data_IF_349565790399
#
_entry.id   IF_349565790399
#
_cell.length_a   1.000
_cell.length_b   1.000
_cell.length_c   1.000
_cell.angle_alpha   90.00
_cell.angle_beta   90.00
_cell.angle_gamma   90.00
#
_symmetry.space_group_name_H-M   'P 1'
#
loop_
_entity.id
_entity.type
_entity.pdbx_description
1 polymer ?
#
# COMPACT_ATOMS: atom_id res chain seq x y z
N UNK A 1 -2.15 -8.57 -20.64
CA UNK A 1 -1.51 -9.51 -19.76
C UNK A 1 -1.22 -9.27 -18.27
N UNK A 2 -1.67 -9.89 -16.93
CA UNK A 2 -1.19 -9.50 -15.29
C UNK A 2 -0.10 -10.36 -15.08
N UNK A 3 0.76 -10.14 -14.48
CA UNK A 3 1.82 -10.28 -14.00
C UNK A 3 1.68 -10.20 -12.30
N UNK A 4 1.95 -11.15 -11.62
CA UNK A 4 2.16 -11.05 -10.20
C UNK A 4 2.74 -11.08 -9.44
N UNK A 5 3.77 -9.93 -8.84
CA UNK A 5 4.95 -10.67 -8.65
C UNK A 5 5.37 -10.09 -6.67
N UNK A 6 5.57 -11.22 -5.91
CA UNK A 6 5.78 -11.09 -4.81
C UNK A 6 7.22 -10.57 -4.09
N UNK A 7 7.86 -9.46 -3.24
CA UNK A 7 8.64 -9.50 -3.00
C UNK A 7 8.27 -10.17 -1.25
N UNK A 8 9.35 -10.52 -1.04
CA UNK A 8 9.09 -11.32 0.60
C UNK A 8 10.80 -11.68 1.16
N UNK A 9 10.82 -11.45 2.42
CA UNK A 9 12.03 -11.38 2.97
C UNK A 9 12.03 -9.80 3.77
N UNK A 10 12.64 -10.01 5.20
CA UNK A 10 13.24 -8.59 5.52
C UNK A 10 15.07 -8.20 4.90
N UNK A 11 15.11 -6.83 4.21
CA UNK A 11 16.03 -6.81 3.87
C UNK A 11 17.25 -6.62 5.22
N UNK A 12 18.35 -7.37 5.30
CA UNK A 12 19.33 -7.01 6.70
C UNK A 12 20.45 -6.03 6.12
N UNK A 13 20.56 -4.68 6.35
CA UNK A 13 21.01 -3.57 6.00
C UNK A 13 22.69 -4.22 6.70
N UNK A 14 23.68 -5.00 6.12
CA UNK A 14 24.58 -5.50 6.53
C UNK A 14 26.04 -4.55 5.95
N UNK A 15 25.47 -3.75 4.80
CA UNK A 15 26.31 -2.64 4.29
C UNK A 15 25.48 -1.30 4.07
N UNK A 16 26.16 -0.61 4.44
CA UNK A 16 25.79 0.94 4.18
C UNK A 16 26.13 1.35 2.48
N UNK A 17 24.93 1.11 1.47
CA UNK A 17 24.66 1.40 0.18
C UNK A 17 25.50 2.99 0.00
N UNK A 18 26.08 3.03 -0.79
CA UNK A 18 27.14 3.98 -0.51
C UNK A 18 26.26 5.48 -0.75
N UNK A 19 26.60 6.33 0.38
CA UNK A 19 26.55 7.43 1.09
C UNK A 19 25.75 8.87 0.19
N UNK A 20 26.31 8.40 -1.16
CA UNK A 20 26.19 9.52 -2.38
C UNK A 20 24.57 9.56 -2.83
N UNK A 21 23.87 8.75 -2.75
CA UNK A 21 22.20 9.21 -3.04
C UNK A 21 21.25 9.48 -1.59
N UNK A 22 21.30 10.81 -1.39
CA UNK A 22 20.72 11.12 -0.29
C UNK A 22 19.23 11.13 -0.80
N UNK A 23 18.51 10.06 -0.03
CA UNK A 23 17.01 10.61 0.52
C UNK A 23 16.60 8.92 0.91
N UNK A 24 15.95 9.11 2.08
CA UNK A 24 15.23 7.93 2.64
C UNK A 24 16.12 6.32 2.81
N UNK A 25 16.30 5.89 3.62
CA UNK A 25 17.34 4.82 3.66
C UNK A 25 16.27 3.57 4.15
N UNK A 26 14.68 4.34 3.94
CA UNK A 26 13.87 3.08 5.11
C UNK A 26 13.45 1.93 4.41
N UNK A 27 13.04 0.50 4.75
CA UNK A 27 12.49 0.18 3.42
C UNK A 27 10.75 0.44 3.46
N UNK A 28 10.50 1.23 4.14
CA UNK A 28 9.21 1.74 3.58
C UNK A 28 9.00 2.71 2.62
N UNK A 29 9.90 3.66 3.10
CA UNK A 29 9.99 4.59 1.85
C UNK A 29 10.10 3.77 0.47
N UNK A 30 11.37 2.31 0.26
CA UNK A 30 11.15 2.26 -0.90
C UNK A 30 10.06 1.71 -1.39
N UNK A 31 9.49 1.07 -0.46
CA UNK A 31 8.09 0.35 -0.70
C UNK A 31 7.24 1.22 -1.00
N UNK A 32 6.90 2.41 -0.44
CA UNK A 32 5.71 3.67 -1.14
C UNK A 32 6.63 4.19 -2.56
N UNK A 33 8.00 3.88 -2.88
CA UNK A 33 8.02 4.46 -4.13
C UNK A 33 7.93 3.78 -5.07
N UNK A 34 7.53 2.15 -4.91
CA UNK A 34 7.63 0.95 -5.77
C UNK A 34 6.08 1.30 -6.38
N UNK A 35 5.00 1.45 -4.76
CA UNK A 35 3.59 2.03 -4.79
C UNK A 35 3.38 3.06 -5.93
N UNK A 36 4.80 4.00 -5.60
CA UNK A 36 4.16 4.90 -6.76
C UNK A 36 4.04 4.87 -7.78
N UNK A 37 5.15 3.87 -8.54
CA UNK A 37 5.34 3.39 -9.34
C UNK A 37 4.36 2.93 -10.29
N UNK A 38 3.70 1.59 -9.76
CA UNK A 38 2.70 0.87 -9.57
C UNK A 38 1.43 2.03 -10.59
N UNK A 39 1.16 2.95 -9.28
CA UNK A 39 0.13 3.91 -9.85
C UNK A 39 0.14 4.07 -11.21
N UNK A 40 1.80 4.93 -11.55
CA UNK A 40 1.81 5.29 -12.69
C UNK A 40 1.50 4.64 -13.76
N UNK A 41 1.83 3.37 -13.97
CA UNK A 41 1.71 2.89 -14.99
C UNK A 41 0.74 1.46 -14.59
N UNK A 42 -0.42 2.35 -14.12
CA UNK A 42 -1.51 1.58 -14.14
C UNK A 42 -1.47 0.54 -13.56
N UNK A 43 -0.77 -0.16 -12.64
CA UNK A 43 -0.85 -1.41 -12.17
C UNK A 43 -1.39 -1.29 -10.98
N UNK A 44 -1.56 -2.41 -10.21
CA UNK A 44 -2.56 -2.33 -9.11
C UNK A 44 -1.26 -3.97 -8.10
N UNK A 45 -1.60 -3.27 -6.51
CA UNK A 45 -1.00 -3.61 -5.76
C UNK A 45 -2.27 -4.94 -5.09
N UNK A 46 -1.96 -6.29 -4.85
CA UNK A 46 -1.93 -7.01 -4.26
C UNK A 46 -2.42 -6.59 -2.79
N UNK A 47 -3.72 -6.98 -2.19
CA UNK A 47 -4.76 -6.62 -1.23
C UNK A 47 -4.13 -7.73 0.33
N UNK A 48 -3.49 -8.86 -0.57
CA UNK A 48 -2.54 -9.28 0.95
C UNK A 48 -1.60 -8.99 1.65
N UNK A 49 -0.96 -8.02 1.21
CA UNK A 49 0.10 -6.88 1.73
C UNK A 49 -0.38 -5.88 2.64
N UNK A 50 0.58 -5.40 3.18
CA UNK A 50 0.36 -4.31 3.62
C UNK A 50 0.71 -3.21 2.95
N UNK A 51 0.25 -2.03 2.79
CA UNK A 51 0.47 -0.66 2.17
C UNK A 51 0.92 0.45 2.94
N UNK A 52 1.79 1.05 2.24
CA UNK A 52 2.43 2.29 2.97
C UNK A 52 2.01 3.63 1.99
N UNK A 53 0.35 3.38 1.67
CA UNK A 53 0.05 4.17 0.56
C UNK A 53 -0.74 5.21 1.83
N UNK A 54 -1.40 6.20 1.45
CA UNK A 54 -2.01 7.15 2.44
C UNK A 54 -3.60 6.97 1.80
N UNK A 55 -4.94 6.94 2.12
CA UNK A 55 -6.43 6.35 1.15
C UNK A 55 -6.24 7.29 0.16
N UNK A 56 -6.23 8.98 0.16
CA UNK A 56 -6.13 9.07 -0.97
C UNK A 56 -5.28 8.32 -2.68
N UNK A 57 -4.43 8.14 -2.13
CA UNK A 57 -3.51 7.42 -3.32
C UNK A 57 -4.24 5.66 -3.64
N UNK A 58 -4.10 5.49 -2.10
CA UNK A 58 -5.27 4.12 -2.33
C UNK A 58 -6.37 3.83 -3.35
N UNK A 59 -7.39 5.25 -2.72
CA UNK A 59 -8.38 5.25 -3.83
C UNK A 59 -8.30 5.47 -4.88
N UNK A 60 -7.05 6.20 -5.22
CA UNK A 60 -7.12 6.55 -6.75
C UNK A 60 -6.56 5.25 -7.71
N UNK A 61 -5.72 4.44 -7.25
CA UNK A 61 -5.69 2.97 -7.71
C UNK A 61 -7.27 2.06 -8.07
N UNK A 62 -7.81 1.89 -6.49
CA UNK A 62 -8.94 1.13 -6.59
C UNK A 62 -10.56 1.43 -6.73
N UNK A 63 -10.90 2.83 -7.10
CA UNK A 63 -12.07 3.93 -6.95
C UNK A 63 -12.79 3.05 -6.73
N UNK A 64 -13.48 3.83 -4.95
CA UNK A 64 -14.05 3.93 -3.89
C UNK A 64 -15.54 3.77 -4.18
N UNK A 65 -15.82 4.14 -5.46
CA UNK A 65 -17.20 4.65 -5.58
C UNK A 65 -18.59 3.44 -5.32
N UNK A 66 -18.72 2.50 -5.88
CA UNK A 66 -19.04 1.32 -5.78
C UNK A 66 -18.63 0.58 -4.05
N UNK A 67 -17.47 0.87 -3.76
CA UNK A 67 -17.31 0.28 -2.40
C UNK A 67 -18.07 1.22 -1.21
N UNK A 68 -18.16 2.37 -1.52
CA UNK A 68 -18.31 3.46 -0.56
C UNK A 68 -20.27 3.52 -0.31
N UNK A 69 -20.73 2.96 -1.77
CA UNK A 69 -22.15 3.10 -1.94
C UNK A 69 -22.45 1.98 -1.18
N UNK A 70 -21.91 0.65 -1.32
CA UNK A 70 -22.24 -0.85 -0.66
C UNK A 70 -22.29 -0.38 0.61
N UNK A 71 -20.92 0.25 1.16
CA UNK A 71 -21.11 0.73 2.70
C UNK A 71 -21.63 1.27 3.34
N UNK A 72 -22.31 2.14 2.63
CA UNK A 72 -23.59 3.01 3.31
C UNK A 72 -24.52 2.13 3.31
N UNK A 73 -24.96 1.27 2.01
CA UNK A 73 -26.34 0.57 1.97
C UNK A 73 -26.41 -0.20 3.13
N UNK A 74 -25.15 -1.23 4.08
CA UNK A 74 -25.42 -2.15 4.23
C UNK A 74 -25.17 -1.50 5.71
N UNK A 75 -24.84 -0.27 6.09
CA UNK A 75 -24.67 0.59 7.50
C UNK A 75 -22.84 0.12 8.21
N UNK A 76 -22.10 -0.22 6.96
CA UNK A 76 -21.02 -0.99 7.28
C UNK A 76 -19.72 0.08 7.37
N UNK A 77 -20.56 1.58 7.35
CA UNK A 77 -19.37 2.33 7.33
C UNK A 77 -19.12 2.54 9.38
N UNK A 78 -19.79 2.02 10.12
CA UNK A 78 -19.63 2.27 11.46
C UNK A 78 -19.56 1.32 12.10
N UNK A 79 -19.72 -0.39 11.26
CA UNK A 79 -20.18 -1.62 11.92
C UNK A 79 -18.40 -2.16 11.64
N UNK A 80 -18.05 -1.68 10.37
CA UNK A 80 -16.68 -2.95 9.92
C UNK A 80 -15.86 -1.84 9.41
N UNK A 81 -14.04 -2.24 9.87
CA UNK A 81 -13.02 -1.45 9.44
C UNK A 81 -13.01 -1.03 7.35
N UNK A 82 -12.85 0.07 7.24
CA UNK A 82 -12.55 -0.34 5.19
C UNK A 82 -11.55 -0.91 5.10
N UNK A 83 -11.33 -1.06 3.89
CA UNK A 83 -10.18 -2.02 3.10
C UNK A 83 -9.22 -1.58 3.14
N UNK A 84 -9.14 -0.05 3.28
CA UNK A 84 -7.80 0.66 3.78
C UNK A 84 -7.50 0.33 4.77
N UNK A 85 -8.37 0.62 5.94
CA UNK A 85 -7.78 0.66 7.06
C UNK A 85 -7.58 -0.61 7.12
N UNK A 86 -7.58 -1.69 6.88
CA UNK A 86 -7.51 -3.51 6.94
C UNK A 86 -6.32 -3.40 6.28
N UNK A 87 -5.73 -2.81 5.23
CA UNK A 87 -3.95 -2.98 4.91
C UNK A 87 -3.21 -1.86 4.78
N UNK A 88 -3.63 -0.90 5.67
CA UNK A 88 -2.61 -0.12 6.31
C UNK A 88 -1.50 -0.31 7.56
N UNK A 89 -0.28 0.16 6.60
CA UNK A 89 0.81 -0.71 7.48
C UNK A 89 1.00 -0.46 9.12
N UNK A 90 0.45 0.83 9.61
CA UNK A 90 0.58 1.24 10.96
C UNK A 90 -0.52 0.88 11.46
N UNK A 91 -1.64 0.16 11.31
CA UNK A 91 -2.45 -0.34 11.78
C UNK A 91 -2.43 -1.97 11.80
N UNK A 92 -1.02 -2.62 11.33
CA UNK A 92 -1.19 -3.62 11.80
C UNK A 92 -0.08 -4.33 12.78
N UNK A 93 0.96 -3.09 13.35
CA UNK A 93 1.73 -3.00 14.43
C UNK A 93 1.35 -2.95 15.73
N UNK A 94 0.37 -3.50 16.33
CA UNK A 94 -0.29 -3.69 17.72
C UNK A 94 -0.08 -5.12 17.70
#
# INVERSE_FOLDING_TARGET
MYVNIGIYGQPRLTQSFDEEESSSNTVAEKIKTLEGYLREVKGFQMLCSDSQQNAAEFWEMFDAALYDWLRAKYDCKVSIPSVFEKVYAENRTK
#
